data_IF_096628141370
#
_entry.id   IF_096628141370
#
_cell.length_a   1.000
_cell.length_b   1.000
_cell.length_c   1.000
_cell.angle_alpha   90.00
_cell.angle_beta   90.00
_cell.angle_gamma   90.00
#
_symmetry.space_group_name_H-M   'P 1'
#
loop_
_entity.id
_entity.type
_entity.pdbx_description
1 polymer ?
#
# COMPACT_ATOMS: atom_id res chain seq x y z
N UNK A 1 -7.25 10.89 37.09
CA UNK A 1 -8.15 10.21 36.50
C UNK A 1 -7.49 10.28 34.69
N UNK A 2 -7.18 9.53 34.26
CA UNK A 2 -6.60 9.77 33.66
C UNK A 2 -7.63 9.80 31.82
N UNK A 3 -8.03 10.25 31.35
CA UNK A 3 -8.75 10.38 30.29
C UNK A 3 -8.94 9.80 29.37
N UNK A 4 -9.58 8.71 29.05
CA UNK A 4 -9.35 7.63 28.34
C UNK A 4 -9.26 8.25 26.36
N UNK A 5 -8.38 7.91 25.74
CA UNK A 5 -8.39 7.99 24.47
C UNK A 5 -9.44 7.64 24.13
N UNK A 6 -10.23 8.71 22.94
CA UNK A 6 -11.43 8.58 21.95
C UNK A 6 -10.94 7.30 21.16
N UNK A 7 -11.95 6.03 20.89
CA UNK A 7 -12.15 5.10 19.91
C UNK A 7 -11.31 5.43 18.50
N UNK A 8 -11.12 5.36 17.86
CA UNK A 8 -10.70 5.96 16.36
C UNK A 8 -11.79 5.57 15.59
N UNK A 9 -12.14 6.07 14.53
CA UNK A 9 -13.30 5.04 13.74
C UNK A 9 -12.81 5.39 12.26
N UNK A 10 -13.29 4.14 10.82
CA UNK A 10 -12.67 4.47 9.92
C UNK A 10 -13.10 5.76 9.18
N UNK A 11 -12.72 6.38 8.67
CA UNK A 11 -12.77 7.04 7.68
C UNK A 11 -13.84 6.89 6.67
N UNK A 12 -14.38 7.94 5.07
CA UNK A 12 -15.33 7.41 4.75
C UNK A 12 -14.91 6.56 3.67
N UNK A 13 -13.95 6.66 3.32
CA UNK A 13 -13.55 5.50 1.82
C UNK A 13 -13.57 3.94 3.33
N UNK A 14 -12.87 4.12 4.02
CA UNK A 14 -12.70 2.84 5.21
C UNK A 14 -14.21 2.43 5.11
N UNK A 15 -15.60 3.31 5.60
CA UNK A 15 -16.81 2.92 5.33
C UNK A 15 -17.04 1.97 4.36
N UNK A 16 -16.63 3.39 3.01
CA UNK A 16 -17.48 2.18 1.49
C UNK A 16 -16.69 1.28 1.42
N UNK A 17 -15.51 1.07 1.77
CA UNK A 17 -14.67 -0.44 1.72
C UNK A 17 -15.33 -1.50 2.58
N UNK A 18 -16.10 -0.92 3.65
CA UNK A 18 -16.68 -1.97 4.40
C UNK A 18 -15.60 -2.35 5.60
N UNK A 19 -14.92 -1.48 6.06
CA UNK A 19 -13.64 -1.97 6.73
C UNK A 19 -14.17 -2.14 8.25
N UNK A 20 -15.65 -0.91 8.09
CA UNK A 20 -16.13 -0.88 9.55
C UNK A 20 -16.41 -1.74 10.89
N UNK A 21 -16.64 -3.35 9.54
CA UNK A 21 -17.02 -4.48 9.97
C UNK A 21 -16.10 -5.53 10.22
N UNK A 22 -14.90 -5.14 10.52
CA UNK A 22 -13.90 -5.73 11.23
C UNK A 22 -13.05 -4.53 11.74
N UNK A 23 -13.82 -3.58 12.17
CA UNK A 23 -12.90 -2.75 13.09
C UNK A 23 -12.13 -2.87 14.21
N UNK A 24 -13.10 -3.77 15.01
CA UNK A 24 -12.38 -3.75 16.38
C UNK A 24 -11.61 -5.28 16.31
N UNK A 25 -11.58 -5.62 15.35
CA UNK A 25 -10.54 -6.60 15.24
C UNK A 25 -9.48 -6.26 14.83
N UNK A 26 -9.31 -5.06 13.93
CA UNK A 26 -8.34 -5.00 13.42
C UNK A 26 -7.13 -3.71 14.85
N UNK A 27 -8.22 -2.82 14.79
CA UNK A 27 -7.15 -2.47 15.86
C UNK A 27 -6.65 -3.09 17.09
N UNK A 28 -7.59 -4.16 17.48
CA UNK A 28 -7.14 -5.16 18.74
C UNK A 28 -5.67 -5.78 17.86
N UNK A 29 -5.60 -6.37 16.87
CA UNK A 29 -4.91 -6.89 16.10
C UNK A 29 -4.65 -6.74 14.49
N UNK A 30 -4.14 -5.80 14.27
CA UNK A 30 -3.73 -5.47 12.53
C UNK A 30 -2.85 -6.27 11.87
N UNK A 31 -3.37 -6.88 10.35
CA UNK A 31 -2.47 -7.53 9.80
C UNK A 31 -1.42 -6.59 9.15
N UNK A 32 -0.24 -7.04 9.25
CA UNK A 32 0.96 -6.34 9.08
C UNK A 32 1.25 -6.93 7.86
N UNK A 33 0.74 -7.83 6.90
CA UNK A 33 1.40 -8.66 5.82
C UNK A 33 1.13 -7.69 4.43
N UNK A 34 0.60 -6.63 4.46
CA UNK A 34 1.29 -5.70 3.05
C UNK A 34 2.63 -4.95 3.23
N UNK A 35 3.03 -5.05 1.84
CA UNK A 35 4.31 -3.99 1.98
C UNK A 35 4.02 -3.46 0.21
N UNK A 36 4.29 -2.33 0.50
CA UNK A 36 4.18 -1.52 -1.14
C UNK A 36 5.86 -0.42 -1.32
N UNK A 37 6.11 -0.71 -1.99
CA UNK A 37 7.92 -0.63 -2.60
C UNK A 37 7.56 0.47 -3.81
N UNK A 38 8.34 1.38 -3.73
CA UNK A 38 7.88 2.58 -4.94
C UNK A 38 8.81 3.93 -4.19
N UNK A 39 8.39 4.94 -4.96
CA UNK A 39 9.12 6.22 -4.56
C UNK A 39 8.49 6.50 -3.18
N UNK A 40 8.61 6.46 -1.99
CA UNK A 40 7.67 7.05 -1.08
C UNK A 40 7.61 8.22 -0.77
N UNK A 41 7.81 9.48 -1.51
CA UNK A 41 7.92 10.92 -1.49
C UNK A 41 6.44 10.68 -1.85
N UNK A 42 5.92 10.10 -3.44
CA UNK A 42 4.92 9.94 -4.15
C UNK A 42 3.82 9.32 -3.41
N UNK A 43 4.26 7.24 -3.01
CA UNK A 43 3.08 7.37 -2.09
C UNK A 43 2.46 7.82 -1.13
N UNK A 44 3.20 8.56 -0.23
CA UNK A 44 3.19 9.51 0.87
C UNK A 44 1.83 10.68 0.40
N UNK A 45 2.18 11.36 -0.47
CA UNK A 45 1.31 12.22 -1.35
C UNK A 45 0.24 11.37 -2.02
N UNK A 46 0.46 10.54 -2.45
CA UNK A 46 -0.93 9.84 -2.84
C UNK A 46 -1.80 9.37 -2.13
N UNK A 47 -1.43 8.62 -0.58
CA UNK A 47 -1.93 8.16 0.08
C UNK A 47 -2.83 9.32 1.32
N UNK A 48 -2.15 10.32 0.82
CA UNK A 48 -3.38 11.61 1.33
C UNK A 48 -4.04 12.17 0.47
N UNK A 49 -3.93 11.76 -0.49
CA UNK A 49 -5.28 12.15 -1.57
C UNK A 49 -6.45 11.59 -1.11
N UNK A 50 -7.47 12.71 -0.87
CA UNK A 50 -8.87 12.48 -0.54
C UNK A 50 -9.80 12.64 -1.62
N UNK A 51 -10.52 11.33 -1.63
CA UNK A 51 -11.32 10.98 -2.24
C UNK A 51 -12.92 10.95 -0.80
N UNK A 52 -13.12 12.08 -1.00
CA UNK A 52 -14.18 12.66 -0.06
C UNK A 52 -15.53 12.29 -0.84
N UNK A 53 -16.89 12.31 -0.42
CA UNK A 53 -18.08 12.43 -0.43
C UNK A 53 -18.42 13.97 -0.37
N UNK A 54 -19.01 14.27 -1.46
CA UNK A 54 -19.26 15.61 -1.21
C UNK A 54 -20.23 16.70 -0.38
N UNK A 55 -20.61 15.94 0.91
CA UNK A 55 -21.27 16.54 1.62
C UNK A 55 -20.05 16.26 3.05
N UNK A 56 -19.09 15.42 2.82
CA UNK A 56 -18.08 15.56 3.61
C UNK A 56 -16.86 16.84 3.74
N UNK A 57 -16.62 17.87 4.11
CA UNK A 57 -16.08 19.27 4.47
C UNK A 57 -15.35 19.49 5.20
N UNK A 58 -14.72 18.33 5.57
CA UNK A 58 -13.35 18.26 6.50
C UNK A 58 -12.22 17.87 5.70
N UNK A 59 -11.56 18.99 5.19
CA UNK A 59 -10.41 19.14 4.75
C UNK A 59 -9.25 19.12 6.10
N UNK A 60 -8.41 18.18 5.69
CA UNK A 60 -7.54 17.78 7.09
C UNK A 60 -6.72 19.43 6.71
N UNK A 61 -6.51 19.86 8.38
CA UNK A 61 -5.45 20.96 8.08
C UNK A 61 -3.76 20.56 8.03
N UNK A 62 -3.51 19.41 7.87
CA UNK A 62 -2.11 18.78 7.98
C UNK A 62 -2.40 17.84 7.13
N UNK A 63 -0.78 17.02 6.55
CA UNK A 63 -0.74 15.73 5.86
C UNK A 63 -0.71 14.16 7.07
N UNK A 64 -0.71 13.41 6.57
CA UNK A 64 -0.76 12.06 7.69
C UNK A 64 1.16 12.08 7.82
N UNK A 65 1.61 12.62 6.58
CA UNK A 65 2.87 12.50 6.81
C UNK A 65 3.37 13.89 7.26
N UNK A 66 3.88 14.35 8.68
CA UNK A 66 4.48 15.66 9.13
C UNK A 66 5.96 15.51 9.18
N UNK A 67 6.76 16.44 9.49
CA UNK A 67 8.37 16.80 9.97
C UNK A 67 8.39 16.45 11.19
N UNK A 68 7.35 16.72 12.40
CA UNK A 68 7.41 16.56 13.46
C UNK A 68 5.61 15.48 13.92
N UNK A 69 5.65 15.56 14.97
CA UNK A 69 4.14 14.87 15.82
C UNK A 69 3.42 15.81 15.40
N UNK A 70 3.47 17.21 15.84
CA UNK A 70 2.99 18.41 15.79
C UNK A 70 2.47 18.93 14.53
N UNK A 71 2.74 18.77 13.50
CA UNK A 71 2.77 18.93 12.18
C UNK A 71 1.71 17.61 11.25
N UNK A 72 1.64 16.61 12.12
CA UNK A 72 1.27 15.19 11.53
C UNK A 72 -0.71 15.68 12.00
N UNK A 73 -1.66 15.61 11.04
CA UNK A 73 -2.69 15.53 10.63
C UNK A 73 -3.36 14.18 11.30
N UNK A 74 -4.31 14.04 12.04
CA UNK A 74 -5.29 13.09 12.10
C UNK A 74 -5.78 12.56 10.84
N UNK A 75 -5.71 12.17 9.42
CA UNK A 75 -6.19 11.50 8.43
C UNK A 75 -7.73 11.29 9.01
N UNK A 76 -7.92 10.70 10.15
CA UNK A 76 -9.30 10.37 10.90
C UNK A 76 -10.21 10.50 10.12
N UNK A 77 -11.36 10.58 10.04
CA UNK A 77 -12.51 10.81 9.82
C UNK A 77 -12.79 11.58 8.51
N UNK A 78 -11.78 11.31 7.44
CA UNK A 78 -11.70 11.76 6.17
C UNK A 78 -11.44 11.15 5.04
N UNK A 79 -12.22 11.02 3.84
CA UNK A 79 -11.78 10.22 2.36
C UNK A 79 -10.27 10.23 2.12
N UNK A 80 -9.38 10.00 2.87
CA UNK A 80 -8.50 9.53 2.37
C UNK A 80 -7.57 8.38 2.15
N UNK A 81 -7.05 7.91 1.44
CA UNK A 81 -6.46 6.32 1.39
C UNK A 81 -5.61 5.75 2.47
N UNK A 82 -5.03 6.67 3.17
CA UNK A 82 -4.65 6.70 4.32
C UNK A 82 -5.56 6.01 4.86
N UNK A 83 -7.08 6.01 4.90
CA UNK A 83 -7.49 5.19 5.92
C UNK A 83 -8.13 3.85 5.63
N UNK A 84 -7.92 3.55 4.11
CA UNK A 84 -8.07 2.24 3.98
C UNK A 84 -6.95 1.58 3.95
N UNK A 85 -5.29 2.25 3.65
CA UNK A 85 -4.48 1.35 3.35
C UNK A 85 -3.58 1.40 4.95
N UNK A 86 -4.34 2.06 5.84
CA UNK A 86 -3.61 2.39 7.16
C UNK A 86 -1.93 1.92 6.99
N UNK A 87 -1.17 2.69 6.45
CA UNK A 87 0.35 2.66 6.68
C UNK A 87 1.01 3.06 7.71
N UNK A 88 1.96 2.26 7.91
CA UNK A 88 3.06 2.61 9.65
C UNK A 88 3.07 4.20 9.60
N UNK A 89 2.53 4.68 10.23
CA UNK A 89 2.81 6.36 10.41
C UNK A 89 2.33 6.68 11.62
N UNK A 90 3.11 8.10 12.36
CA UNK A 90 2.83 8.71 13.57
C UNK A 90 1.01 9.28 13.53
N UNK A 91 0.69 8.93 14.14
CA UNK A 91 -0.66 8.72 15.01
C UNK A 91 -1.60 7.80 14.27
N UNK A 92 -1.49 6.60 13.49
CA UNK A 92 -2.23 5.98 12.75
C UNK A 92 -3.13 5.19 13.83
N UNK A 93 -4.18 5.08 13.37
CA UNK A 93 -5.00 4.12 14.31
C UNK A 93 -4.48 2.84 14.59
N UNK A 94 -4.06 2.23 13.47
CA UNK A 94 -3.57 0.97 13.12
C UNK A 94 -2.65 0.93 12.05
N UNK A 95 -1.36 0.18 12.23
CA UNK A 95 -0.66 -0.12 11.18
C UNK A 95 -0.66 -1.18 11.02
N UNK A 96 -0.90 -1.22 9.09
CA UNK A 96 -0.86 -2.61 8.41
C UNK A 96 -0.35 -3.11 7.33
N UNK A 97 -0.35 -1.94 6.36
CA UNK A 97 1.08 -2.01 5.32
C UNK A 97 1.95 -1.46 5.74
N UNK A 98 3.14 -1.50 5.12
CA UNK A 98 4.25 -1.02 5.28
C UNK A 98 5.09 -0.37 4.31
N UNK A 99 5.28 0.60 3.68
CA UNK A 99 5.94 1.55 2.59
C UNK A 99 7.61 1.39 2.91
N UNK A 100 8.05 1.04 1.59
CA UNK A 100 9.34 1.24 1.72
C UNK A 100 9.73 2.07 0.38
N UNK A 101 11.08 2.80 0.24
CA UNK A 101 11.49 3.28 -0.32
C UNK A 101 12.23 2.70 -1.48
N UNK A 102 11.67 2.15 -2.84
CA UNK A 102 12.76 1.58 -3.81
C UNK A 102 14.05 1.68 -3.83
N UNK A 103 14.68 3.45 -3.30
CA UNK A 103 16.03 3.51 -3.13
C UNK A 103 16.79 2.87 -2.21
N UNK A 104 16.04 2.94 -1.12
CA UNK A 104 16.60 1.95 0.13
C UNK A 104 16.37 -0.05 0.65
N UNK A 105 15.62 -0.38 -0.10
CA UNK A 105 15.07 -1.68 -0.09
C UNK A 105 15.91 -2.08 0.04
N UNK A 106 16.69 -2.35 -0.62
CA UNK A 106 18.44 -3.11 -0.47
C UNK A 106 18.28 -3.18 1.03
N UNK A 107 18.38 -2.17 1.69
CA UNK A 107 18.78 -2.37 3.19
C UNK A 107 17.45 -3.15 3.78
N UNK A 108 16.51 -3.56 3.51
CA UNK A 108 15.48 -4.09 4.15
C UNK A 108 15.79 -5.55 4.11
N UNK A 109 16.65 -6.39 3.50
CA UNK A 109 16.55 -7.66 3.35
C UNK A 109 17.55 -8.62 4.51
N UNK A 110 17.52 -9.54 5.32
CA UNK A 110 16.03 -10.55 4.64
C UNK A 110 14.91 -9.72 4.89
N UNK A 111 14.48 -10.24 3.74
CA UNK A 111 12.83 -9.42 3.58
C UNK A 111 11.97 -10.46 5.36
N UNK A 112 11.01 -9.12 5.86
CA UNK A 112 10.39 -10.04 6.87
C UNK A 112 9.44 -10.60 6.39
N UNK A 113 9.21 -11.92 7.23
CA UNK A 113 8.77 -13.19 7.14
C UNK A 113 7.12 -13.28 6.84
N UNK A 114 6.65 -12.32 7.66
CA UNK A 114 5.39 -11.92 7.96
C UNK A 114 4.30 -10.99 6.85
N UNK A 115 5.23 -10.97 5.73
CA UNK A 115 4.68 -10.10 4.67
C UNK A 115 4.04 -11.49 3.66
N UNK A 116 2.20 -11.46 3.35
CA UNK A 116 2.38 -12.17 3.00
C UNK A 116 2.12 -11.55 0.93
N UNK A 117 2.10 -10.42 0.91
CA UNK A 117 1.88 -9.59 -0.45
C UNK A 117 2.85 -8.36 -0.50
N UNK A 118 3.17 -8.55 -1.94
CA UNK A 118 3.83 -7.25 -1.68
C UNK A 118 3.57 -5.82 -3.11
N UNK A 119 3.29 -5.37 -3.10
CA UNK A 119 3.54 -4.33 -4.26
C UNK A 119 4.59 -3.42 -4.96
N UNK A 120 4.94 -3.94 -5.85
CA UNK A 120 6.54 -3.26 -6.66
C UNK A 120 5.87 -1.99 -7.76
N UNK A 121 5.83 -0.83 -7.36
CA UNK A 121 5.66 0.05 -7.90
C UNK A 121 7.03 1.00 -8.79
N UNK A 122 6.78 0.74 -10.38
CA UNK A 122 7.89 0.65 -10.76
C UNK A 122 9.11 -0.06 -10.96
N UNK A 123 9.92 0.20 -12.22
CA UNK A 123 11.45 -0.44 -12.50
C UNK A 123 12.18 -0.40 -11.05
N UNK A 124 12.41 1.12 -10.46
CA UNK A 124 13.18 0.63 -9.18
C UNK A 124 12.37 0.12 -8.30
N UNK A 125 11.40 -0.32 -8.19
CA UNK A 125 11.08 -1.48 -6.96
C UNK A 125 10.92 -3.20 -7.74
N UNK A 126 11.12 -3.33 -8.98
CA UNK A 126 10.48 -4.41 -10.10
C UNK A 126 12.21 -4.67 -9.96
N UNK A 127 13.56 -4.17 -10.08
CA UNK A 127 14.74 -4.72 -10.02
C UNK A 127 15.01 -6.08 -8.42
N UNK A 128 14.19 -5.83 -7.57
CA UNK A 128 14.89 -6.82 -6.29
C UNK A 128 13.71 -7.77 -6.55
N UNK A 129 13.14 -8.01 -7.25
CA UNK A 129 12.15 -8.92 -8.19
C UNK A 129 12.61 -10.16 -7.42
N UNK A 130 14.05 -10.50 -7.96
CA UNK A 130 14.90 -11.79 -7.91
C UNK A 130 15.22 -12.40 -6.69
N UNK A 131 15.21 -11.34 -5.45
CA UNK A 131 15.30 -11.14 -4.47
C UNK A 131 14.54 -11.59 -3.33
N UNK A 132 12.98 -11.35 -3.66
CA UNK A 132 11.81 -11.53 -2.70
C UNK A 132 11.12 -13.05 -3.52
N UNK A 133 10.57 -13.53 -1.50
CA UNK A 133 10.11 -14.72 -1.20
C UNK A 133 8.88 -14.46 -1.08
N UNK A 134 7.87 -13.48 -1.45
CA UNK A 134 6.73 -13.30 -0.66
C UNK A 134 6.02 -14.06 -1.73
N UNK A 135 4.76 -14.82 -0.78
CA UNK A 135 3.78 -15.46 -1.43
C UNK A 135 2.84 -15.02 -2.99
N UNK A 136 2.68 -13.48 -2.40
CA UNK A 136 2.15 -13.07 -3.72
C UNK A 136 2.76 -11.70 -4.44
N UNK A 137 2.90 -11.38 -5.41
CA UNK A 137 3.80 -10.09 -5.67
C UNK A 137 2.94 -9.53 -7.13
N UNK A 138 2.78 -8.58 -6.77
CA UNK A 138 1.88 -7.60 -7.63
C UNK A 138 3.26 -6.66 -8.29
N UNK A 139 3.59 -6.49 -9.57
CA UNK A 139 4.01 -5.26 -10.04
C UNK A 139 3.19 -4.63 -11.12
N UNK A 140 3.68 -3.65 -10.79
CA UNK A 140 3.18 -2.05 -11.73
C UNK A 140 4.02 -1.06 -12.34
N UNK A 141 3.54 -0.89 -13.87
CA UNK A 141 4.42 -0.87 -14.77
C UNK A 141 4.15 0.23 -15.61
N UNK A 142 4.54 1.65 -15.27
CA UNK A 142 3.99 2.62 -16.07
C UNK A 142 4.86 2.36 -17.34
N UNK A 143 3.46 2.12 -18.55
CA UNK A 143 4.05 1.48 -20.13
C UNK A 143 4.07 2.92 -21.02
N UNK A 144 3.39 4.14 -19.83
CA UNK A 144 3.57 5.86 -20.94
C UNK A 144 5.25 6.37 -21.05
N UNK A 145 6.11 5.29 -20.04
CA UNK A 145 7.44 5.65 -19.77
C UNK A 145 8.45 4.50 -20.66
N UNK A 146 9.38 4.48 -21.56
CA UNK A 146 10.01 3.37 -22.05
C UNK A 146 11.05 2.91 -21.03
N UNK A 147 10.85 1.81 -20.20
CA UNK A 147 11.67 1.25 -19.94
C UNK A 147 11.36 -0.52 -20.06
N UNK A 148 11.77 -0.96 -20.94
CA UNK A 148 12.43 -2.40 -21.81
C UNK A 148 12.48 -3.09 -20.80
N UNK A 149 13.52 -2.82 -20.05
CA UNK A 149 14.35 -3.85 -19.28
C UNK A 149 13.75 -4.29 -17.99
N UNK A 150 12.74 -3.12 -17.55
CA UNK A 150 12.01 -3.68 -16.08
C UNK A 150 10.85 -5.24 -16.93
N UNK A 151 10.12 -4.82 -18.18
CA UNK A 151 9.07 -5.44 -18.34
C UNK A 151 9.39 -6.96 -18.61
N UNK A 152 11.29 -7.38 -19.20
CA UNK A 152 11.59 -8.24 -19.37
C UNK A 152 12.26 -9.31 -17.99
N UNK A 153 12.59 -8.80 -16.99
CA UNK A 153 12.76 -9.15 -15.62
C UNK A 153 11.06 -9.51 -15.73
N UNK A 154 9.97 -9.26 -15.66
CA UNK A 154 8.77 -9.54 -14.83
C UNK A 154 8.21 -10.69 -15.61
N UNK A 155 8.29 -10.55 -17.13
CA UNK A 155 7.79 -11.63 -17.90
C UNK A 155 8.95 -13.21 -17.82
N UNK A 156 10.29 -13.32 -17.75
CA UNK A 156 11.03 -14.05 -17.42
C UNK A 156 10.87 -14.78 -15.98
N UNK A 157 10.85 -14.24 -15.55
CA UNK A 157 10.24 -14.45 -13.34
C UNK A 157 8.73 -15.45 -13.88
N UNK A 158 8.05 -14.54 -13.89
CA UNK A 158 6.63 -15.32 -14.30
C UNK A 158 6.75 -16.43 -15.25
N UNK A 159 7.34 -16.74 -16.39
CA UNK A 159 7.61 -18.13 -17.06
C UNK A 159 8.25 -18.96 -16.66
N UNK A 160 9.31 -18.73 -15.48
CA UNK A 160 10.04 -19.85 -14.95
C UNK A 160 9.97 -20.21 -13.50
N UNK A 161 9.21 -19.20 -12.71
CA UNK A 161 9.08 -19.43 -11.19
C UNK A 161 7.50 -19.45 -10.54
N UNK A 162 6.48 -19.13 -11.48
CA UNK A 162 5.34 -18.70 -10.77
C UNK A 162 4.19 -18.80 -11.34
N UNK A 163 2.74 -18.97 -10.63
CA UNK A 163 1.55 -19.08 -11.20
C UNK A 163 0.68 -17.74 -11.32
N UNK A 164 1.08 -17.37 -12.52
CA UNK A 164 0.25 -15.87 -12.87
C UNK A 164 -1.27 -15.68 -11.37
N UNK A 165 -1.47 -14.74 -11.61
CA UNK A 165 -2.50 -14.40 -10.80
C UNK A 165 -3.37 -13.43 -11.46
N UNK A 166 -4.72 -13.75 -11.81
CA UNK A 166 -5.16 -12.56 -12.80
C UNK A 166 -6.08 -11.53 -11.34
N UNK A 167 -5.64 -10.62 -11.83
CA UNK A 167 -5.96 -9.06 -11.42
C UNK A 167 -7.57 -8.94 -11.56
N UNK A 168 -8.35 -9.51 -12.26
CA UNK A 168 -9.72 -9.03 -12.84
C UNK A 168 -10.48 -9.90 -11.99
N UNK A 169 -9.99 -11.23 -12.36
CA UNK A 169 -10.90 -12.49 -12.13
C UNK A 169 -10.95 -12.59 -10.26
N UNK A 170 -9.43 -12.18 -9.62
CA UNK A 170 -9.07 -12.40 -8.33
C UNK A 170 -9.28 -11.29 -7.50
N UNK A 171 -9.22 -9.68 -8.22
CA UNK A 171 -9.35 -8.45 -7.38
C UNK A 171 -10.87 -7.39 -8.19
N UNK A 172 -11.26 -8.14 -8.60
CA UNK A 172 -11.99 -7.22 -9.89
C UNK A 172 -11.21 -5.78 -10.49
N UNK A 173 -10.01 -6.29 -10.49
CA UNK A 173 -9.48 -4.96 -10.93
C UNK A 173 -8.72 -5.09 -12.64
N UNK A 174 -9.42 -3.76 -13.22
CA UNK A 174 -8.34 -3.33 -14.25
C UNK A 174 -7.58 -2.60 -14.67
N UNK A 175 -6.33 -2.52 -14.99
CA UNK A 175 -5.37 -1.31 -14.73
C UNK A 175 -6.09 -0.25 -16.07
N UNK A 176 -5.81 0.69 -15.65
CA UNK A 176 -6.05 1.95 -16.55
C UNK A 176 -4.65 2.25 -17.79
N UNK A 177 -5.31 2.69 -18.87
CA UNK A 177 -4.51 2.66 -20.27
C UNK A 177 -3.12 3.39 -20.04
N UNK A 178 -2.42 2.52 -20.22
CA UNK A 178 -0.42 3.63 -20.35
C UNK A 178 -0.28 2.12 -18.87
N UNK A 179 -1.09 2.35 -17.69
CA UNK A 179 -0.45 1.01 -17.17
C UNK A 179 -0.55 -0.40 -17.10
N UNK A 180 0.18 -0.70 -16.91
CA UNK A 180 0.40 -2.77 -17.06
C UNK A 180 0.81 -2.94 -15.05
N UNK A 181 -0.22 -3.84 -14.91
CA UNK A 181 -0.02 -4.89 -13.94
C UNK A 181 0.15 -6.50 -14.24
N UNK A 182 1.05 -6.79 -13.29
CA UNK A 182 0.92 -8.31 -13.38
C UNK A 182 1.54 -8.51 -11.64
N UNK A 183 -0.06 -9.79 -11.47
CA UNK A 183 0.48 -10.51 -9.89
C UNK A 183 0.76 -11.76 -10.25
N UNK A 184 0.98 -12.35 -9.53
CA UNK A 184 1.46 -13.45 -10.09
C UNK A 184 2.13 -14.57 -8.24
N UNK A 185 2.00 -16.44 -8.12
CA UNK A 185 2.37 -16.30 -6.28
C UNK A 185 3.83 -16.78 -6.87
N UNK A 186 4.86 -16.36 -5.94
CA UNK A 186 6.46 -17.32 -5.59
C UNK A 186 6.11 -18.92 -5.22
N UNK A 187 6.84 -19.71 -5.58
CA UNK A 187 6.92 -21.10 -5.60
C UNK A 187 8.38 -20.76 -4.34
N UNK A 188 7.36 -21.13 -2.78
CA UNK A 188 8.19 -20.92 -1.88
C UNK A 188 8.98 -21.81 -1.31
#
# INVERSE_FOLDING_TARGET
MSARTPRPFPGALGRLACVEDSWDFRLAYPAADLAIVGTLSWLREELDALVSREDEIVIPKHSAWGRNSDDVGTAQGVGSLNNVLLPYGPKAATWFTRLYSSAKFADQFPFPADIRSIVLDGAGAIKYLSQIEVPVVVCVLDRSVADETSAEIVVQLRNSRSEPLSLRAELGWTPPGGVEALAFTVAL
#
